data_IF_622977473978
#
_entry.id   IF_622977473978
#
_cell.length_a   1.000
_cell.length_b   1.000
_cell.length_c   1.000
_cell.angle_alpha   90.00
_cell.angle_beta   90.00
_cell.angle_gamma   90.00
#
_symmetry.space_group_name_H-M   'P 1'
#
loop_
_entity.id
_entity.type
_entity.pdbx_description
1 polymer ?
#
# COMPACT_ATOMS: atom_id res chain seq x y z
N UNK A 1 8.21 4.72 -21.48
CA UNK A 1 7.14 4.03 -21.78
C UNK A 1 6.07 5.24 -21.59
N UNK A 2 4.66 4.74 -22.35
CA UNK A 2 3.74 5.96 -21.90
C UNK A 2 2.26 4.99 -21.61
N UNK A 3 1.87 4.57 -20.31
CA UNK A 3 0.39 3.92 -20.21
C UNK A 3 -0.50 4.56 -20.87
N UNK A 4 -1.85 4.02 -21.60
CA UNK A 4 -2.93 4.77 -22.24
C UNK A 4 -3.55 4.45 -21.01
N UNK A 5 -3.73 5.45 -19.95
CA UNK A 5 -4.74 6.03 -19.10
C UNK A 5 -6.01 6.43 -19.92
N UNK A 6 -7.45 5.67 -19.00
CA UNK A 6 -8.83 6.44 -19.30
C UNK A 6 -8.78 7.90 -18.71
N UNK A 7 -9.60 8.57 -19.63
CA UNK A 7 -9.51 10.24 -19.03
C UNK A 7 -10.30 9.95 -17.65
N UNK A 8 -11.18 9.01 -17.71
CA UNK A 8 -12.18 8.83 -16.26
C UNK A 8 -12.07 7.29 -15.58
N UNK A 9 -12.18 7.15 -13.93
CA UNK A 9 -12.77 5.84 -13.86
C UNK A 9 -13.65 6.03 -12.95
N UNK A 10 -14.82 5.46 -13.34
CA UNK A 10 -15.98 4.89 -12.26
C UNK A 10 -15.78 4.17 -11.20
N UNK A 11 -16.56 3.77 -10.33
CA UNK A 11 -16.86 2.58 -9.19
C UNK A 11 -17.05 1.52 -9.95
N UNK A 12 -16.85 0.58 -9.15
CA UNK A 12 -16.93 -0.91 -9.77
C UNK A 12 -17.68 -1.66 -8.75
N UNK A 13 -19.19 -1.74 -8.84
CA UNK A 13 -20.00 -2.16 -8.23
C UNK A 13 -20.98 -3.52 -8.86
N UNK A 14 -21.03 -4.46 -8.39
CA UNK A 14 -21.38 -5.61 -8.82
C UNK A 14 -21.32 -6.01 -9.99
N UNK A 15 -20.08 -6.36 -10.71
CA UNK A 15 -19.84 -6.32 -12.32
C UNK A 15 -19.58 -5.27 -13.02
N UNK A 16 -19.79 -4.17 -12.60
CA UNK A 16 -20.55 -3.09 -13.36
C UNK A 16 -19.47 -1.87 -13.17
N UNK A 17 -19.33 -1.24 -14.17
CA UNK A 17 -18.75 0.51 -13.54
C UNK A 17 -19.59 1.09 -13.43
N UNK A 18 -19.88 1.98 -12.41
CA UNK A 18 -20.89 2.97 -12.14
C UNK A 18 -20.14 4.09 -11.82
N UNK A 19 -20.88 5.70 -12.52
CA UNK A 19 -20.89 6.79 -11.55
C UNK A 19 -20.87 6.93 -10.28
N UNK A 20 -20.28 7.90 -9.07
CA UNK A 20 -20.78 7.93 -8.45
C UNK A 20 -22.14 8.58 -8.58
N UNK A 21 -22.89 8.28 -7.11
CA UNK A 21 -24.57 8.75 -7.07
C UNK A 21 -24.59 10.24 -7.69
N UNK A 22 -24.04 10.94 -7.12
CA UNK A 22 -24.34 12.48 -7.12
C UNK A 22 -22.72 13.27 -8.14
N UNK A 23 -22.66 12.25 -8.92
CA UNK A 23 -21.51 12.13 -10.08
C UNK A 23 -20.34 13.21 -9.74
N UNK A 24 -19.82 13.50 -8.30
CA UNK A 24 -18.87 13.72 -7.82
C UNK A 24 -17.93 12.97 -8.31
N UNK A 25 -16.63 13.62 -8.86
CA UNK A 25 -14.98 13.62 -8.91
C UNK A 25 -13.86 13.72 -8.23
N UNK A 26 -12.97 13.51 -8.18
CA UNK A 26 -11.21 13.80 -8.00
C UNK A 26 -10.20 13.52 -8.35
N UNK A 27 -9.29 14.44 -9.02
CA UNK A 27 -8.14 14.71 -10.01
C UNK A 27 -7.10 13.65 -9.41
N UNK A 28 -6.59 12.25 -10.11
CA UNK A 28 -5.56 11.98 -9.70
C UNK A 28 -4.12 12.49 -10.57
N UNK A 29 -3.09 13.10 -9.78
CA UNK A 29 -2.31 13.50 -10.55
C UNK A 29 -0.68 12.80 -10.57
N UNK A 30 0.27 13.12 -11.37
CA UNK A 30 1.22 12.07 -11.37
C UNK A 30 2.48 13.23 -10.46
N UNK A 31 3.05 12.69 -9.66
CA UNK A 31 3.27 13.56 -8.90
C UNK A 31 5.34 14.19 -8.75
N UNK A 32 5.33 13.44 -10.09
CA UNK A 32 6.91 13.62 -10.65
C UNK A 32 6.50 14.73 -11.48
N UNK A 33 5.54 15.23 -12.11
CA UNK A 33 5.16 16.10 -13.17
C UNK A 33 3.84 17.16 -12.56
N UNK A 34 3.17 16.95 -11.63
CA UNK A 34 2.17 17.80 -11.53
C UNK A 34 0.85 17.32 -12.64
N UNK A 35 0.87 17.10 -13.74
CA UNK A 35 0.22 16.63 -14.35
C UNK A 35 -1.26 15.70 -14.21
N UNK A 36 -2.55 16.27 -14.54
CA UNK A 36 -3.57 15.62 -14.24
C UNK A 36 -3.02 13.83 -15.25
N UNK A 37 -3.60 13.02 -14.82
CA UNK A 37 -3.18 11.78 -15.09
C UNK A 37 -4.89 11.24 -15.46
N UNK A 38 -5.70 11.19 -14.22
CA UNK A 38 -7.16 10.90 -14.49
C UNK A 38 -8.48 11.59 -13.70
N UNK A 39 -9.33 11.54 -14.06
CA UNK A 39 -10.88 11.33 -12.95
C UNK A 39 -11.39 10.37 -12.30
N UNK A 40 -11.37 10.33 -11.08
CA UNK A 40 -12.08 9.29 -10.58
C UNK A 40 -12.96 9.12 -9.62
N UNK A 41 -14.23 8.57 -9.98
CA UNK A 41 -14.95 8.63 -9.02
C UNK A 41 -15.72 9.15 -7.52
N UNK A 42 -16.35 9.93 -6.50
CA UNK A 42 -15.73 9.84 -5.24
C UNK A 42 -17.01 9.41 -4.84
N UNK A 43 -17.28 7.81 -4.61
CA UNK A 43 -18.53 7.56 -3.51
C UNK A 43 -19.21 7.93 -2.62
N UNK A 44 -20.16 8.00 -2.87
CA UNK A 44 -21.56 8.45 -1.39
C UNK A 44 -21.59 7.46 -0.58
N UNK A 45 -22.50 7.79 0.52
CA UNK A 45 -22.78 6.42 1.41
C UNK A 45 -23.81 5.41 0.66
N UNK A 46 -24.69 5.94 -0.18
CA UNK A 46 -25.44 5.34 -1.52
C UNK A 46 -24.94 4.15 -1.78
N UNK A 47 -23.60 4.61 -2.50
CA UNK A 47 -22.78 3.92 -3.24
C UNK A 47 -21.93 2.90 -2.41
N UNK A 48 -21.90 3.00 -1.15
CA UNK A 48 -20.95 2.34 -0.20
C UNK A 48 -22.35 1.14 0.19
N UNK A 49 -23.29 1.66 0.74
CA UNK A 49 -24.36 0.64 0.48
C UNK A 49 -24.63 -0.35 -0.15
N UNK A 50 -24.45 -0.22 -1.73
CA UNK A 50 -24.86 -0.71 -2.76
C UNK A 50 -23.87 -1.61 -3.24
N UNK A 51 -22.79 -1.13 -2.32
CA UNK A 51 -21.40 -2.19 -3.12
C UNK A 51 -21.66 -3.31 -1.85
N UNK A 52 -21.58 -2.58 -0.45
CA UNK A 52 -22.18 -3.88 0.66
C UNK A 52 -23.65 -4.56 0.34
N UNK A 53 -24.34 -4.78 -0.02
CA UNK A 53 -25.67 -4.70 -0.90
C UNK A 53 -25.53 -6.32 -1.66
N UNK A 54 -24.74 -5.80 -3.21
CA UNK A 54 -23.97 -6.50 -4.21
C UNK A 54 -23.18 -7.70 -3.32
N UNK A 55 -22.25 -7.29 -2.37
CA UNK A 55 -21.27 -8.20 -1.66
C UNK A 55 -22.15 -9.32 -0.89
N UNK A 56 -23.35 -9.06 -0.13
CA UNK A 56 -23.74 -9.84 0.29
C UNK A 56 -25.02 -10.81 -0.10
N UNK A 57 -25.16 -10.20 -1.72
CA UNK A 57 -25.99 -11.19 -2.68
C UNK A 57 -24.94 -11.40 -3.34
N UNK A 58 -23.70 -11.85 -3.70
CA UNK A 58 -22.86 -12.77 -3.93
C UNK A 58 -22.18 -14.04 -2.80
N UNK A 59 -22.58 -13.54 -1.60
CA UNK A 59 -21.48 -14.00 -0.56
C UNK A 59 -22.06 -15.56 -0.60
N UNK A 60 -23.24 -16.05 -0.40
CA UNK A 60 -23.57 -17.54 -0.86
C UNK A 60 -22.85 -18.65 -2.02
N UNK A 61 -23.03 -18.03 -3.18
CA UNK A 61 -22.66 -18.35 -4.06
C UNK A 61 -20.96 -18.57 -4.31
N UNK A 62 -20.18 -17.62 -3.95
CA UNK A 62 -19.05 -17.53 -3.66
C UNK A 62 -18.66 -18.54 -2.63
N UNK A 63 -19.13 -18.75 -1.05
CA UNK A 63 -18.95 -18.92 0.04
C UNK A 63 -18.77 -20.70 -0.55
N UNK A 64 -19.86 -21.26 -1.04
CA UNK A 64 -20.49 -22.30 -1.54
C UNK A 64 -19.25 -22.71 -2.46
N UNK A 65 -18.84 -22.46 -3.88
CA UNK A 65 -17.78 -22.26 -4.83
C UNK A 65 -16.48 -23.12 -3.71
N UNK A 66 -16.46 -24.09 -4.76
CA UNK A 66 -15.35 -25.05 -4.66
C UNK A 66 -13.67 -24.44 -4.42
N UNK A 67 -13.32 -25.46 -3.01
CA UNK A 67 -11.82 -24.54 -2.98
C UNK A 67 -10.68 -24.84 -4.33
N UNK A 68 -11.15 -25.77 -5.33
CA UNK A 68 -10.24 -25.85 -6.05
C UNK A 68 -10.57 -24.99 -7.31
N UNK A 69 -12.10 -24.92 -7.40
CA UNK A 69 -12.54 -23.53 -8.58
C UNK A 69 -11.93 -21.86 -8.25
N UNK A 70 -12.04 -22.10 -7.07
CA UNK A 70 -11.47 -20.47 -6.35
C UNK A 70 -10.19 -20.32 -6.47
N UNK A 71 -9.45 -21.13 -5.93
CA UNK A 71 -8.03 -21.32 -6.29
C UNK A 71 -7.47 -21.30 -8.26
N UNK A 72 -8.30 -21.43 -8.89
CA UNK A 72 -7.86 -21.35 -10.54
C UNK A 72 -8.19 -20.03 -10.22
N UNK A 73 -9.29 -19.42 -9.87
CA UNK A 73 -9.44 -18.23 -10.19
C UNK A 73 -8.74 -17.20 -10.15
N UNK A 74 -7.51 -17.51 -8.59
CA UNK A 74 -6.36 -16.63 -8.03
C UNK A 74 -5.31 -16.54 -9.25
N UNK A 75 -5.07 -18.24 -9.21
CA UNK A 75 -3.65 -18.42 -10.58
C UNK A 75 -3.81 -17.99 -11.88
N UNK A 76 -5.38 -17.43 -12.55
CA UNK A 76 -5.58 -16.88 -13.50
C UNK A 76 -5.30 -15.24 -13.34
N UNK A 77 -5.47 -14.66 -12.00
CA UNK A 77 -5.88 -13.52 -11.39
C UNK A 77 -3.81 -12.98 -11.49
N UNK A 78 -3.20 -13.86 -11.15
CA UNK A 78 -1.47 -13.51 -11.26
C UNK A 78 -1.04 -14.11 -12.28
N UNK A 79 -1.53 -14.78 -13.50
CA UNK A 79 -1.31 -14.71 -14.99
C UNK A 79 -1.58 -13.67 -15.05
N UNK A 80 -2.49 -12.80 -15.23
CA UNK A 80 -3.27 -11.73 -15.94
C UNK A 80 -2.20 -10.30 -15.67
N UNK A 81 -1.95 -10.52 -13.86
CA UNK A 81 -1.03 -9.34 -13.22
C UNK A 81 0.28 -9.91 -14.09
N UNK A 82 1.33 -10.83 -14.26
CA UNK A 82 2.54 -11.38 -15.41
C UNK A 82 2.47 -11.01 -16.69
N UNK A 83 1.08 -11.21 -17.15
CA UNK A 83 0.90 -10.68 -18.68
C UNK A 83 0.65 -9.14 -19.22
N UNK A 84 0.69 -8.08 -17.86
CA UNK A 84 0.13 -6.81 -18.05
C UNK A 84 1.57 -5.97 -16.94
N UNK A 85 2.30 -6.72 -16.57
CA UNK A 85 3.15 -6.71 -15.96
C UNK A 85 3.84 -5.10 -16.24
N UNK A 86 4.09 -4.85 -17.26
CA UNK A 86 4.76 -3.44 -17.69
C UNK A 86 3.61 -2.15 -17.92
N UNK A 87 2.73 -2.51 -18.04
CA UNK A 87 1.26 -1.55 -17.87
C UNK A 87 1.42 -1.27 -16.47
N UNK A 88 0.99 -2.30 -15.44
CA UNK A 88 0.60 -2.08 -14.05
C UNK A 88 1.96 -1.51 -14.08
N UNK A 89 3.38 -1.45 -14.19
CA UNK A 89 4.27 -0.75 -13.24
C UNK A 89 4.03 0.37 -13.50
N UNK A 90 3.93 0.46 -15.18
CA UNK A 90 4.19 1.94 -15.17
C UNK A 90 2.83 2.87 -14.77
N UNK A 91 2.12 2.81 -14.62
CA UNK A 91 1.19 2.89 -13.84
C UNK A 91 1.05 3.19 -12.29
N UNK A 92 1.56 2.49 -12.17
CA UNK A 92 2.07 2.53 -10.82
C UNK A 92 2.89 3.19 -10.35
N UNK A 93 4.03 3.11 -11.29
CA UNK A 93 5.02 4.69 -11.37
C UNK A 93 4.51 5.97 -11.45
N UNK A 94 3.98 6.17 -12.53
CA UNK A 94 3.29 7.39 -13.01
C UNK A 94 2.15 7.75 -11.59
N UNK A 95 1.41 6.90 -11.09
CA UNK A 95 0.33 7.42 -10.13
C UNK A 95 1.36 7.28 -8.64
N UNK A 96 1.70 6.91 -8.41
CA UNK A 96 3.04 7.49 -6.81
C UNK A 96 4.27 7.78 -6.67
N UNK A 97 4.83 7.73 -7.96
CA UNK A 97 5.95 8.70 -8.14
C UNK A 97 7.24 7.59 -7.80
N UNK A 98 7.34 6.44 -7.39
CA UNK A 98 8.40 5.04 -7.47
C UNK A 98 8.72 5.06 -8.63
N UNK A 99 10.16 4.60 -8.69
CA UNK A 99 10.87 4.41 -9.93
C UNK A 99 10.41 2.94 -10.13
N UNK A 100 10.13 3.20 -12.08
CA UNK A 100 9.90 1.97 -12.99
C UNK A 100 10.64 0.72 -12.15
N UNK A 101 11.89 0.69 -12.17
CA UNK A 101 12.70 -0.41 -11.65
C UNK A 101 12.17 -1.19 -10.67
N UNK A 102 11.67 -0.42 -9.18
CA UNK A 102 11.34 -0.75 -8.02
C UNK A 102 9.92 -1.32 -8.45
N UNK A 103 8.91 -0.69 -9.64
CA UNK A 103 7.66 -1.24 -9.43
C UNK A 103 7.56 -2.36 -10.36
N UNK A 104 8.89 -3.03 -11.30
CA UNK A 104 8.82 -3.90 -12.12
C UNK A 104 9.78 -5.25 -11.70
N UNK A 105 10.31 -4.77 -10.19
CA UNK A 105 10.98 -5.89 -9.63
C UNK A 105 9.92 -6.14 -8.35
N UNK A 106 9.48 -5.37 -7.75
CA UNK A 106 9.00 -5.70 -6.77
C UNK A 106 7.43 -5.79 -6.76
N UNK A 107 6.32 -4.66 -6.57
CA UNK A 107 5.21 -4.33 -6.60
C UNK A 107 4.26 -5.36 -7.35
N UNK A 108 4.69 -5.25 -9.08
CA UNK A 108 4.00 -5.98 -9.77
C UNK A 108 4.55 -7.90 -9.60
N UNK A 109 5.54 -8.71 -9.28
CA UNK A 109 5.92 -9.75 -9.03
C UNK A 109 5.67 -10.07 -7.86
N UNK A 110 5.54 -9.64 -6.53
CA UNK A 110 5.18 -9.99 -5.26
C UNK A 110 3.54 -9.82 -5.45
N UNK A 111 2.96 -9.25 -5.97
CA UNK A 111 1.66 -9.14 -6.23
C UNK A 111 0.84 -10.52 -6.79
N UNK A 112 1.64 -10.87 -7.83
CA UNK A 112 1.17 -12.07 -8.50
C UNK A 112 1.51 -13.33 -8.03
N UNK A 113 2.49 -13.50 -7.20
CA UNK A 113 2.78 -13.86 -6.34
C UNK A 113 2.18 -14.25 -5.03
N UNK A 114 1.83 -13.30 -4.52
CA UNK A 114 0.70 -12.96 -3.50
C UNK A 114 -0.50 -14.26 -3.79
N UNK A 115 -1.34 -13.69 -5.03
CA UNK A 115 -2.34 -14.60 -5.81
C UNK A 115 -1.94 -16.24 -5.57
N UNK A 116 -0.76 -16.62 -5.88
CA UNK A 116 -0.10 -18.26 -6.24
C UNK A 116 -0.25 -18.22 -5.24
N UNK A 117 0.55 -17.66 -4.39
CA UNK A 117 0.71 -18.33 -2.85
C UNK A 117 -0.77 -18.53 -1.97
N UNK A 118 -1.69 -17.32 -2.20
CA UNK A 118 -3.08 -17.93 -1.72
C UNK A 118 -3.72 -18.84 -2.22
N UNK A 119 -3.93 -18.88 -3.40
CA UNK A 119 -3.81 -20.22 -4.33
C UNK A 119 -3.63 -21.70 -3.81
N UNK A 120 -2.37 -21.63 -3.60
CA UNK A 120 -2.33 -22.54 -3.01
C UNK A 120 -2.15 -22.88 -1.60
N UNK A 121 -2.39 -22.27 -0.67
CA UNK A 121 -2.93 -22.20 0.86
C UNK A 121 -3.97 -22.66 0.93
N UNK A 122 -5.01 -22.11 0.28
CA UNK A 122 -6.34 -22.40 0.34
C UNK A 122 -6.84 -23.94 -0.13
N UNK A 123 -6.42 -24.55 -0.75
CA UNK A 123 -5.59 -26.08 -0.92
C UNK A 123 -5.20 -27.19 0.01
N UNK A 124 -4.56 -26.20 1.27
CA UNK A 124 -3.72 -27.38 1.96
C UNK A 124 -4.54 -27.34 3.22
N UNK A 125 -5.57 -26.07 3.55
CA UNK A 125 -5.92 -25.51 4.68
C UNK A 125 -6.88 -26.65 5.16
N UNK A 126 -6.56 -26.89 6.55
CA UNK A 126 -7.03 -28.19 6.81
C UNK A 126 -7.91 -27.88 8.37
N UNK A 127 -8.83 -28.66 8.68
CA UNK A 127 -9.75 -27.93 10.03
C UNK A 127 -9.04 -29.34 10.69
N UNK A 128 -9.85 -29.47 12.05
CA UNK A 128 -9.66 -30.36 13.41
C UNK A 128 -10.81 -30.92 14.11
N UNK A 129 -9.89 -32.40 14.10
CA UNK A 129 -10.87 -33.15 14.38
C UNK A 129 -10.52 -33.97 16.44
N UNK A 130 -11.11 -34.11 17.16
CA UNK A 130 -10.43 -34.66 18.34
C UNK A 130 -11.52 -35.15 19.24
N UNK A 131 -11.40 -36.83 19.27
CA UNK A 131 -12.23 -37.27 19.73
C UNK A 131 -12.45 -36.84 21.43
N UNK A 132 -13.36 -36.46 22.37
CA UNK A 132 -13.27 -36.03 23.61
C UNK A 132 -13.55 -37.31 24.14
N UNK A 133 -14.61 -38.51 23.80
CA UNK A 133 -14.85 -39.21 24.48
C UNK A 133 -15.63 -40.51 23.32
N UNK A 134 -16.26 -41.76 23.91
CA UNK A 134 -16.56 -42.89 23.40
C UNK A 134 -17.89 -42.20 22.02
N UNK A 135 -18.19 -41.18 22.58
CA UNK A 135 -19.74 -40.68 22.14
C UNK A 135 -19.56 -39.09 21.78
N UNK A 136 -18.26 -38.87 21.97
CA UNK A 136 -18.24 -37.18 21.26
C UNK A 136 -16.95 -36.78 20.84
N UNK A 137 -17.17 -36.31 19.56
CA UNK A 137 -16.38 -35.56 18.79
C UNK A 137 -16.54 -34.01 18.72
N UNK A 138 -15.33 -33.42 18.79
CA UNK A 138 -15.34 -32.19 18.41
C UNK A 138 -14.47 -31.61 16.85
N UNK A 139 -15.33 -31.04 16.31
CA UNK A 139 -14.84 -30.64 14.78
C UNK A 139 -14.57 -29.13 15.05
N UNK A 140 -13.12 -28.31 14.33
CA UNK A 140 -12.90 -27.31 14.22
C UNK A 140 -12.90 -27.37 12.50
N UNK A 141 -13.94 -26.30 11.77
CA UNK A 141 -14.24 -25.78 10.54
C UNK A 141 -13.66 -24.63 10.50
N UNK A 142 -13.17 -24.37 9.24
CA UNK A 142 -13.29 -23.02 8.88
C UNK A 142 -13.80 -22.58 8.06
N UNK A 143 -14.44 -21.45 8.25
CA UNK A 143 -15.82 -20.90 7.23
C UNK A 143 -15.55 -19.57 7.12
N UNK A 144 -15.52 -19.24 5.65
CA UNK A 144 -15.98 -17.24 5.07
C UNK A 144 -16.32 -16.40 6.31
N UNK A 145 -16.11 -15.38 6.37
CA UNK A 145 -16.34 -14.50 7.36
C UNK A 145 -17.73 -13.89 7.04
N UNK A 146 -18.08 -13.68 5.51
CA UNK A 146 -18.71 -12.92 4.81
C UNK A 146 -18.64 -11.43 4.46
N UNK A 147 -18.81 -10.49 4.22
CA UNK A 147 -18.17 -9.35 3.66
C UNK A 147 -17.18 -8.25 4.47
N UNK A 148 -16.17 -8.29 3.87
CA UNK A 148 -15.25 -7.78 4.41
C UNK A 148 -14.71 -6.14 3.96
N UNK A 149 -14.72 -5.43 4.52
CA UNK A 149 -14.21 -3.82 4.16
C UNK A 149 -12.46 -3.95 4.23
N UNK A 150 -12.19 -3.44 2.80
CA UNK A 150 -10.80 -3.34 3.05
C UNK A 150 -10.11 -2.01 2.63
N UNK A 151 -9.38 -1.29 3.34
CA UNK A 151 -8.82 -0.19 2.96
C UNK A 151 -6.70 0.16 2.53
N UNK A 152 -7.00 0.17 1.53
CA UNK A 152 -5.29 0.61 1.56
C UNK A 152 -5.00 1.92 1.43
N UNK A 153 -3.72 2.01 1.92
CA UNK A 153 -2.80 3.14 1.82
C UNK A 153 -2.31 3.85 0.28
N UNK A 154 -1.38 5.10 0.04
CA UNK A 154 -1.02 5.33 -0.94
C UNK A 154 0.51 4.77 -1.59
N UNK A 155 1.44 4.18 -0.35
CA UNK A 155 2.80 3.86 -0.66
C UNK A 155 3.19 2.89 -1.61
N UNK A 156 1.86 1.77 -1.33
CA UNK A 156 2.43 0.45 -2.32
C UNK A 156 0.75 -0.10 -2.90
N UNK A 157 -0.06 0.99 -3.67
CA UNK A 157 -1.00 0.65 -3.59
C UNK A 157 -1.72 -0.63 -4.57
N UNK A 158 -0.80 -1.26 -5.49
CA UNK A 158 -0.91 -2.82 -6.11
C UNK A 158 -0.60 -3.39 -5.12
N UNK A 159 0.47 -3.30 -4.36
CA UNK A 159 1.24 -5.03 -3.71
C UNK A 159 0.25 -4.59 -2.08
N UNK A 160 -0.15 -3.43 -1.86
CA UNK A 160 -1.42 -3.34 -0.83
C UNK A 160 -2.90 -4.02 -1.15
N UNK A 161 -3.23 -4.03 -2.36
CA UNK A 161 -4.39 -4.35 -2.52
C UNK A 161 -4.05 -6.05 -2.69
N UNK A 162 -3.03 -6.72 -3.67
CA UNK A 162 -3.03 -8.30 -4.02
C UNK A 162 -3.07 -8.93 -2.07
N UNK A 163 -2.13 -7.95 -0.90
CA UNK A 163 -2.31 -8.15 -0.02
C UNK A 163 -3.92 -8.65 0.72
N UNK A 164 -4.38 -8.06 0.55
CA UNK A 164 -5.58 -7.72 0.80
C UNK A 164 -6.74 -8.50 0.23
N UNK A 165 -6.58 -8.54 -1.40
CA UNK A 165 -7.65 -9.10 -1.78
C UNK A 165 -7.63 -10.63 -2.09
N UNK A 166 -6.06 -11.44 -2.04
CA UNK A 166 -5.96 -12.64 -2.34
C UNK A 166 -6.15 -13.58 -1.02
N UNK A 167 -6.05 -12.93 0.22
CA UNK A 167 -6.05 -13.84 1.05
C UNK A 167 -8.24 -14.20 1.34
N UNK A 168 -8.36 -12.58 1.07
CA UNK A 168 -10.04 -12.67 1.78
C UNK A 168 -10.76 -13.54 0.48
N UNK A 169 -10.66 -13.32 -1.03
CA UNK A 169 -10.97 -14.05 -2.09
C UNK A 169 -10.56 -15.66 -1.78
N UNK A 170 -9.38 -16.15 -1.62
CA UNK A 170 -9.26 -17.39 -1.43
C UNK A 170 -9.93 -18.20 -0.59
N UNK A 171 -10.30 -17.47 0.85
CA UNK A 171 -11.31 -18.02 2.00
C UNK A 171 -12.71 -17.65 1.43
N UNK A 172 -13.21 -17.42 0.96
CA UNK A 172 -14.39 -17.77 0.06
C UNK A 172 -15.69 -15.94 0.44
N UNK A 173 -14.35 -15.30 0.96
CA UNK A 173 -15.35 -13.84 1.25
C UNK A 173 -15.22 -13.03 -0.05
N UNK A 174 -16.41 -11.92 0.10
CA UNK A 174 -16.47 -11.03 -0.32
C UNK A 174 -15.83 -9.95 0.09
N UNK A 175 -16.27 -8.59 -0.91
CA UNK A 175 -15.03 -7.89 -0.48
C UNK A 175 -16.02 -6.30 -1.02
N UNK A 176 -15.73 -5.33 -0.48
CA UNK A 176 -15.94 -3.58 -0.88
C UNK A 176 -14.63 -3.21 -0.19
N UNK A 177 -13.86 -3.02 -1.38
CA UNK A 177 -11.92 -2.38 -1.44
C UNK A 177 -12.18 -0.81 -1.92
N UNK A 178 -11.23 0.01 -1.38
CA UNK A 178 -11.03 1.24 -0.95
C UNK A 178 -9.71 1.54 -1.38
N UNK A 179 -9.26 2.10 -2.45
CA UNK A 179 -7.81 2.54 -2.93
C UNK A 179 -7.59 3.55 -2.26
N UNK A 180 -6.08 4.08 -1.70
CA UNK A 180 -6.20 5.60 -1.74
C UNK A 180 -7.09 6.31 -2.80
N UNK A 181 -6.99 7.58 -2.38
CA UNK A 181 -7.45 8.47 -3.59
C UNK A 181 -6.72 9.11 -4.04
N UNK A 182 -4.96 9.25 -3.49
CA UNK A 182 -4.11 9.64 -4.21
C UNK A 182 -3.63 8.80 -5.07
N UNK A 183 -3.75 7.44 -5.11
CA UNK A 183 -3.28 6.18 -6.11
C UNK A 183 -4.08 5.04 -6.01
N UNK A 184 -5.17 5.57 -7.22
CA UNK A 184 -6.03 4.31 -7.36
C UNK A 184 -5.78 4.03 -8.76
N UNK A 185 -4.57 4.43 -9.73
CA UNK A 185 -5.32 3.87 -10.85
C UNK A 185 -4.37 2.34 -11.54
N UNK A 186 -3.31 1.98 -10.60
CA UNK A 186 -3.00 0.95 -10.71
C UNK A 186 -3.77 -0.39 -10.16
N UNK A 187 -4.67 -0.04 -9.20
CA UNK A 187 -5.63 -0.94 -8.80
C UNK A 187 -7.05 -1.30 -9.57
N UNK A 188 -7.07 0.09 -9.80
CA UNK A 188 -8.73 0.48 -11.00
C UNK A 188 -8.17 -0.52 -12.47
N UNK A 189 -7.01 -0.03 -12.83
CA UNK A 189 -6.60 -0.80 -13.78
C UNK A 189 -6.72 -2.76 -13.63
N UNK A 190 -5.88 -2.98 -12.66
CA UNK A 190 -5.92 -4.21 -12.02
C UNK A 190 -7.81 -4.95 -12.18
N UNK A 191 -8.65 -4.07 -11.92
CA UNK A 191 -10.27 -4.54 -11.78
C UNK A 191 -10.37 -4.38 -13.30
N UNK A 192 -10.61 -3.72 -14.41
CA UNK A 192 -10.55 -4.16 -15.24
C UNK A 192 -9.86 -4.88 -16.29
N UNK A 193 -8.84 -5.55 -15.98
CA UNK A 193 -8.44 -6.46 -16.23
C UNK A 193 -8.42 -8.17 -15.60
N UNK A 194 -9.42 -8.12 -14.06
CA UNK A 194 -9.75 -9.56 -13.83
C UNK A 194 -10.92 -9.78 -13.36
N UNK A 195 -11.87 -8.46 -13.64
CA UNK A 195 -13.44 -8.13 -13.05
C UNK A 195 -14.34 -8.95 -13.70
N UNK A 196 -14.12 -9.56 -14.80
CA UNK A 196 -14.88 -10.54 -15.46
C UNK A 196 -14.25 -12.19 -15.19
N UNK A 197 -13.64 -12.53 -14.42
CA UNK A 197 -13.10 -13.85 -13.73
C UNK A 197 -13.74 -13.87 -12.56
N UNK A 198 -14.64 -12.73 -11.95
CA UNK A 198 -15.16 -13.05 -10.52
C UNK A 198 -16.41 -12.46 -10.82
N UNK A 199 -17.71 -13.51 -9.52
CA UNK A 199 -18.95 -12.91 -10.21
C UNK A 199 -19.12 -11.79 -9.53
N UNK A 200 -20.40 -11.54 -10.60
CA UNK A 200 -20.68 -9.86 -9.75
C UNK A 200 -20.85 -10.25 -8.37
N UNK A 201 -20.68 -8.89 -7.89
CA UNK A 201 -20.62 -8.27 -6.48
C UNK A 201 -19.59 -9.28 -5.33
N UNK A 202 -18.94 -10.02 -6.21
CA UNK A 202 -17.78 -11.02 -4.96
C UNK A 202 -16.43 -9.76 -4.59
N UNK A 203 -16.08 -9.04 -6.07
CA UNK A 203 -15.38 -7.69 -5.63
C UNK A 203 -15.98 -6.55 -5.44
N UNK A 204 -16.30 -5.70 -4.99
CA UNK A 204 -16.68 -4.06 -5.29
C UNK A 204 -15.85 -3.27 -5.13
N UNK A 205 -15.26 -2.35 -5.80
CA UNK A 205 -14.22 -1.27 -5.77
C UNK A 205 -15.04 0.38 -5.64
N UNK A 206 -14.62 1.01 -4.60
CA UNK A 206 -15.40 2.54 -3.91
C UNK A 206 -13.84 3.34 -3.89
N UNK A 207 -13.98 4.20 -4.26
CA UNK A 207 -13.39 5.57 -4.29
C UNK A 207 -13.34 6.36 -3.75
N UNK A 208 -12.42 7.75 -3.49
CA UNK A 208 -12.86 9.00 -2.78
C UNK A 208 -12.24 8.90 -1.46
N UNK A 209 -12.31 9.90 -0.87
CA UNK A 209 -11.21 10.32 0.52
C UNK A 209 -11.74 9.68 1.13
N UNK A 210 -10.54 9.79 2.44
CA UNK A 210 -10.21 8.94 3.79
C UNK A 210 -11.90 9.22 4.44
N UNK A 211 -11.99 10.90 4.53
CA UNK A 211 -12.73 11.92 5.30
C UNK A 211 -14.18 11.68 4.64
N UNK A 212 -14.46 10.72 3.64
CA UNK A 212 -15.72 10.61 3.07
C UNK A 212 -16.11 9.10 2.72
N UNK A 213 -15.78 8.89 1.59
CA UNK A 213 -15.92 7.15 1.23
C UNK A 213 -15.19 6.37 2.33
N UNK A 214 -14.11 6.70 2.69
CA UNK A 214 -13.55 5.86 4.18
C UNK A 214 -14.24 5.82 5.16
N UNK A 215 -14.99 6.84 5.44
CA UNK A 215 -16.11 6.87 6.63
C UNK A 215 -17.21 6.34 6.65
N UNK A 216 -17.70 6.63 5.25
CA UNK A 216 -18.95 5.93 4.79
C UNK A 216 -18.92 4.01 4.78
N UNK A 217 -17.71 3.33 4.97
CA UNK A 217 -17.31 2.37 4.56
C UNK A 217 -17.87 2.02 6.34
N UNK A 218 -16.23 2.83 7.08
CA UNK A 218 -16.43 2.80 9.19
C UNK A 218 -17.72 2.78 9.50
N UNK A 219 -18.33 3.29 9.10
CA UNK A 219 -19.89 3.90 9.80
C UNK A 219 -20.72 2.89 8.73
N UNK A 220 -20.84 1.77 8.35
CA UNK A 220 -21.62 1.12 7.58
C UNK A 220 -21.60 0.07 8.14
N UNK A 221 -23.01 -0.81 8.72
CA UNK A 221 -22.72 -2.07 9.89
C UNK A 221 -23.13 -3.51 8.81
N UNK A 222 -22.50 -3.39 7.80
CA UNK A 222 -22.72 -4.53 6.61
C UNK A 222 -21.52 -4.97 6.72
N UNK A 223 -21.01 -4.98 7.29
CA UNK A 223 -18.82 -5.51 7.29
C UNK A 223 -19.13 -6.79 8.45
N UNK A 224 -18.39 -7.67 8.29
CA UNK A 224 -18.46 -8.83 9.05
C UNK A 224 -16.47 -8.77 9.84
N UNK A 225 -15.87 -7.83 9.04
CA UNK A 225 -14.45 -7.44 9.26
C UNK A 225 -13.99 -6.48 8.79
N UNK A 226 -13.25 -5.55 8.77
CA UNK A 226 -12.32 -4.56 8.72
C UNK A 226 -10.87 -4.63 8.62
N UNK A 227 -10.32 -4.68 7.35
CA UNK A 227 -8.87 -4.58 6.95
C UNK A 227 -7.98 -3.39 6.82
N UNK A 228 -7.64 -2.55 7.32
CA UNK A 228 -6.81 -1.24 6.75
C UNK A 228 -5.36 -1.58 7.15
N UNK A 229 -5.00 -0.70 6.49
CA UNK A 229 -3.14 -0.23 6.04
C UNK A 229 -3.45 1.30 5.83
N UNK A 230 -2.04 1.61 6.82
CA UNK A 230 -2.09 3.21 6.96
C UNK A 230 -1.78 3.79 7.58
N UNK A 231 -1.99 5.11 8.73
CA UNK A 231 -1.52 5.79 9.53
C UNK A 231 -2.26 4.87 10.87
N UNK A 232 -1.31 4.80 12.13
CA UNK A 232 -1.76 4.36 13.29
C UNK A 232 -2.73 5.35 14.03
N UNK A 233 -3.43 6.80 13.05
CA UNK A 233 -4.50 7.66 14.14
C UNK A 233 -5.67 7.48 13.03
N UNK A 234 -5.52 7.25 12.05
CA UNK A 234 -7.06 6.35 11.47
C UNK A 234 -7.09 5.08 11.82
N UNK A 235 -5.95 4.32 11.36
CA UNK A 235 -6.10 2.93 12.65
C UNK A 235 -6.45 3.15 13.55
N UNK A 236 -6.70 3.45 14.70
CA UNK A 236 -7.11 4.35 16.04
C UNK A 236 -8.86 4.24 15.50
N UNK A 237 -8.96 4.78 14.25
CA UNK A 237 -10.66 4.96 14.16
C UNK A 237 -11.60 3.58 13.71
N UNK A 238 -10.18 3.13 12.87
CA UNK A 238 -10.90 1.57 12.47
C UNK A 238 -11.16 0.82 13.68
N UNK A 239 -10.16 1.04 14.24
CA UNK A 239 -9.86 -0.28 15.85
C UNK A 239 -11.67 0.51 16.59
N UNK A 240 -12.04 1.42 16.67
CA UNK A 240 -12.93 1.90 17.35
C UNK A 240 -14.25 1.69 16.01
N UNK A 241 -14.40 1.73 15.26
CA UNK A 241 -15.19 1.99 14.34
C UNK A 241 -16.03 0.00 14.34
N UNK A 242 -14.33 -0.77 13.99
CA UNK A 242 -14.91 -2.46 14.43
C UNK A 242 -15.55 -2.53 16.01
N UNK A 243 -14.48 -1.74 16.80
CA UNK A 243 -15.17 -2.52 18.13
C UNK A 243 -16.42 -2.14 18.92
N UNK A 244 -16.95 -0.74 18.03
CA UNK A 244 -18.78 -0.16 18.12
C UNK A 244 -19.42 -1.10 17.32
N UNK A 245 -19.37 -2.20 16.39
CA UNK A 245 -19.98 -3.36 15.83
C UNK A 245 -19.81 -4.74 16.22
N UNK A 246 -18.81 -4.73 16.95
CA UNK A 246 -17.94 -6.22 17.49
C UNK A 246 -17.25 -7.27 16.50
N UNK A 247 -16.71 -6.30 15.69
CA UNK A 247 -16.27 -7.37 14.38
C UNK A 247 -14.86 -7.42 14.55
N UNK A 248 -14.08 -8.33 14.24
CA UNK A 248 -12.38 -8.19 13.86
C UNK A 248 -12.18 -6.95 12.79
N UNK A 249 -10.90 -6.42 13.28
CA UNK A 249 -9.79 -5.42 12.38
C UNK A 249 -8.79 -6.27 12.50
N UNK A 250 -8.56 -5.90 11.01
CA UNK A 250 -6.78 -6.32 11.11
C UNK A 250 -5.98 -5.12 10.70
N UNK A 251 -5.27 -4.54 11.56
CA UNK A 251 -4.65 -3.11 11.07
C UNK A 251 -3.22 -3.47 10.91
N UNK A 252 -2.96 -3.17 9.65
CA UNK A 252 -1.28 -2.76 8.94
C UNK A 252 -0.83 -1.00 9.34
N UNK A 253 0.03 -0.73 10.30
CA UNK A 253 0.11 0.56 10.92
C UNK A 253 1.40 1.14 10.68
N UNK A 254 1.88 2.34 10.77
CA UNK A 254 3.19 2.83 10.69
C UNK A 254 4.31 2.48 11.84
N UNK A 255 5.95 2.61 11.74
CA UNK A 255 6.49 2.15 12.23
C UNK A 255 7.80 3.24 12.07
N UNK A 256 8.86 2.92 13.19
CA UNK A 256 10.00 3.53 13.44
C UNK A 256 11.15 2.83 13.27
N UNK A 257 11.22 1.92 12.26
CA UNK A 257 12.27 0.83 12.42
C UNK A 257 13.59 1.27 12.61
N UNK A 258 14.67 0.29 13.63
CA UNK A 258 16.00 0.55 13.82
C UNK A 258 16.86 -0.72 12.55
N UNK A 259 17.91 0.12 11.96
CA UNK A 259 18.97 -0.12 11.90
C UNK A 259 19.98 -0.38 12.58
N UNK A 260 20.85 -1.50 12.16
CA UNK A 260 21.80 -1.32 13.73
C UNK A 260 22.99 -2.10 12.59
N UNK A 261 23.88 -0.98 13.27
CA UNK A 261 25.82 -1.45 12.65
C UNK A 261 26.16 -1.78 13.46
N UNK A 262 27.52 -2.91 13.57
CA UNK A 262 28.29 -3.24 14.23
C UNK A 262 29.88 -3.58 13.54
N UNK A 263 30.99 -3.27 14.51
CA UNK A 263 32.49 -3.05 13.62
C UNK A 263 32.98 -3.92 13.07
N UNK A 264 32.04 -5.65 13.36
CA UNK A 264 32.08 -6.57 12.62
C UNK A 264 31.20 -7.03 11.11
N UNK A 265 30.36 -5.70 10.82
CA UNK A 265 29.74 -5.43 9.98
C UNK A 265 30.45 -5.60 8.57
N UNK A 266 29.27 -6.58 7.37
CA UNK A 266 29.80 -6.43 5.94
C UNK A 266 30.15 -5.24 5.47
N UNK A 267 31.05 -4.53 5.57
CA UNK A 267 31.08 -2.88 5.24
C UNK A 267 30.28 -2.66 3.64
N UNK A 268 30.94 -3.91 3.23
CA UNK A 268 30.15 -3.08 1.51
C UNK A 268 28.96 -3.48 1.29
N UNK A 269 28.10 -4.07 2.25
CA UNK A 269 26.71 -4.49 1.80
C UNK A 269 25.67 -3.23 3.25
N UNK A 270 26.52 -2.60 4.08
CA UNK A 270 26.54 -2.33 4.88
C UNK A 270 25.51 -0.58 4.20
N UNK A 271 26.04 0.09 3.46
CA UNK A 271 26.09 1.47 3.21
C UNK A 271 24.40 1.21 1.55
N UNK A 272 25.14 -0.23 1.13
CA UNK A 272 23.88 -0.49 0.41
C UNK A 272 22.62 -0.95 0.93
N UNK A 273 22.74 -1.86 2.43
CA UNK A 273 21.87 -1.83 3.12
C UNK A 273 21.04 -0.47 3.46
N UNK A 274 21.99 0.64 4.13
CA UNK A 274 21.23 1.80 4.42
C UNK A 274 20.35 2.46 3.26
N UNK A 275 20.97 2.54 2.19
CA UNK A 275 20.12 3.47 1.40
C UNK A 275 19.48 2.62 0.65
N UNK A 276 18.80 0.50 0.92
CA UNK A 276 17.97 0.37 0.56
C UNK A 276 16.42 0.67 1.69
N UNK A 277 17.22 0.74 2.96
CA UNK A 277 16.39 0.38 4.02
C UNK A 277 15.87 1.72 3.95
N UNK A 278 16.87 2.84 3.45
CA UNK A 278 15.68 4.12 3.57
C UNK A 278 15.01 4.82 2.11
N UNK A 279 15.59 4.58 1.15
CA UNK A 279 15.35 5.00 -0.09
C UNK A 279 14.66 4.46 -0.94
N UNK A 280 14.50 3.26 -0.50
CA UNK A 280 13.25 2.64 -1.08
C UNK A 280 11.91 2.95 -1.01
N UNK A 281 11.41 3.33 -2.28
CA UNK A 281 9.70 3.88 -2.37
C UNK A 281 10.03 5.44 -2.00
N UNK A 282 11.48 6.09 -1.79
CA UNK A 282 11.39 7.35 -1.43
C UNK A 282 10.86 7.46 0.07
N UNK A 283 11.77 6.27 0.85
CA UNK A 283 11.24 6.18 2.36
C UNK A 283 9.63 6.22 2.53
N UNK A 284 9.01 6.14 1.73
CA UNK A 284 7.59 5.82 1.93
C UNK A 284 6.89 4.48 2.55
N UNK A 285 7.80 4.03 3.19
CA UNK A 285 7.64 2.10 3.58
C UNK A 285 7.11 2.27 5.06
N UNK A 286 6.54 1.42 5.86
CA UNK A 286 5.61 1.29 7.06
C UNK A 286 6.88 1.20 8.05
N UNK A 287 8.30 -0.19 7.21
CA UNK A 287 9.06 -0.49 8.07
C UNK A 287 9.86 -0.03 7.40
N UNK A 288 10.48 0.60 6.97
CA UNK A 288 11.75 2.01 6.52
C UNK A 288 12.64 1.94 7.99
N UNK A 289 14.36 1.40 7.97
CA UNK A 289 14.96 1.47 8.53
C UNK A 289 14.93 2.92 8.75
N UNK A 290 14.13 3.45 9.59
CA UNK A 290 14.68 5.58 9.61
C UNK A 290 15.50 5.85 10.97
N UNK A 291 15.75 4.76 11.87
CA UNK A 291 17.13 5.12 13.00
C UNK A 291 17.69 4.19 12.47
N UNK A 292 18.94 4.85 12.50
CA UNK A 292 20.66 4.36 12.11
C UNK A 292 21.10 4.37 13.29
N UNK A 293 21.22 3.03 14.06
CA UNK A 293 22.44 2.90 14.75
C UNK A 293 23.61 2.07 14.92
N UNK A 294 24.66 3.43 14.85
CA UNK A 294 25.78 2.65 14.66
C UNK A 294 27.16 2.60 15.96
N UNK A 295 27.94 1.27 16.10
CA UNK A 295 28.58 1.45 17.25
C UNK A 295 29.67 2.57 16.75
N UNK A 296 30.04 3.33 18.00
CA UNK A 296 30.73 4.31 18.21
C UNK A 296 31.91 4.12 17.50
N UNK A 297 33.03 3.00 17.45
CA UNK A 297 34.41 2.62 16.79
C UNK A 297 34.42 2.51 15.66
N UNK A 298 33.11 2.99 14.85
CA UNK A 298 33.14 3.00 13.31
C UNK A 298 32.42 4.44 12.77
N UNK A 299 31.55 5.31 13.83
CA UNK A 299 30.38 6.08 13.48
C UNK A 299 31.32 7.12 12.55
N UNK A 300 32.13 7.64 12.89
CA UNK A 300 32.81 8.35 11.92
C UNK A 300 32.86 8.56 10.73
N UNK A 301 33.53 7.13 10.32
CA UNK A 301 33.83 6.46 9.12
C UNK A 301 32.52 6.11 8.39
N UNK A 302 31.26 5.71 8.86
CA UNK A 302 29.86 5.04 8.70
C UNK A 302 29.21 6.25 8.09
N UNK A 303 28.83 7.80 8.84
CA UNK A 303 28.39 8.51 8.62
C UNK A 303 29.22 9.40 7.31
N UNK A 304 30.25 9.31 7.39
CA UNK A 304 31.25 9.84 5.66
C UNK A 304 30.57 8.90 4.52
N UNK A 305 31.06 7.42 4.49
CA UNK A 305 30.21 6.65 3.65
C UNK A 305 28.67 6.76 3.22
N UNK A 306 27.94 7.10 4.64
CA UNK A 306 26.54 7.30 4.34
C UNK A 306 26.35 8.21 3.50
N UNK A 307 27.17 9.70 3.69
CA UNK A 307 26.51 11.53 3.07
C UNK A 307 27.27 10.91 1.88
N UNK A 308 28.55 10.33 1.54
CA UNK A 308 28.82 9.73 -0.42
C UNK A 308 28.18 9.29 -0.63
N UNK A 309 27.05 8.37 -0.21
CA UNK A 309 26.49 7.52 -0.82
C UNK A 309 25.25 8.06 -1.05
N UNK A 310 24.09 8.40 -0.17
CA UNK A 310 23.11 9.43 -0.16
C UNK A 310 23.35 10.45 -1.68
N UNK A 311 24.60 11.43 -1.42
CA UNK A 311 24.85 12.42 -2.54
C UNK A 311 25.39 11.87 -3.76
N UNK A 312 25.52 10.41 -4.05
CA UNK A 312 25.39 9.99 -5.18
C UNK A 312 24.00 9.59 -6.16
N UNK A 313 23.01 9.07 -5.19
CA UNK A 313 21.73 8.82 -5.57
C UNK A 313 21.30 9.92 -6.55
N UNK A 314 20.66 9.08 -7.72
CA UNK A 314 19.55 9.71 -9.15
C UNK A 314 18.32 9.67 -8.57
N UNK A 315 18.16 10.96 -8.47
CA UNK A 315 16.93 11.22 -8.20
C UNK A 315 16.51 11.90 -9.04
N UNK A 316 15.45 11.38 -9.75
CA UNK A 316 14.43 12.29 -11.13
C UNK A 316 13.31 11.20 -11.66
N UNK A 317 13.35 11.56 -12.88
CA UNK A 317 11.79 11.02 -13.77
C UNK A 317 11.75 9.21 -13.13
N UNK A 318 10.54 8.83 -12.71
CA UNK A 318 10.74 7.46 -12.00
C UNK A 318 10.32 6.51 -13.34
N UNK A 319 9.83 6.86 -14.48
CA UNK A 319 9.95 6.28 -15.75
C UNK A 319 11.10 5.80 -16.52
N UNK A 320 12.53 6.43 -15.85
CA UNK A 320 13.32 6.42 -16.34
C UNK A 320 13.97 5.13 -15.60
N UNK A 321 14.83 4.21 -16.26
CA UNK A 321 15.02 3.01 -15.26
C UNK A 321 16.55 3.25 -14.69
N UNK A 322 17.14 4.31 -14.90
CA UNK A 322 18.49 4.48 -14.24
C UNK A 322 18.10 5.57 -13.06
N UNK A 323 17.29 6.19 -12.85
CA UNK A 323 15.99 6.46 -11.89
C UNK A 323 16.65 5.56 -10.09
N UNK A 324 16.92 6.25 -9.55
CA UNK A 324 17.14 5.50 -8.15
C UNK A 324 15.88 5.75 -7.09
N UNK A 325 16.03 6.93 -7.13
CA UNK A 325 14.88 7.91 -6.17
C UNK A 325 13.31 8.80 -6.75
N UNK A 326 12.26 8.31 -7.03
CA UNK A 326 11.61 9.14 -7.56
C UNK A 326 10.67 10.22 -6.95
N UNK A 327 9.75 10.84 -7.18
CA UNK A 327 8.84 11.47 -6.05
C UNK A 327 7.93 11.06 -4.98
N UNK A 328 8.04 12.15 -3.90
CA UNK A 328 7.03 11.70 -3.00
C UNK A 328 5.50 11.58 -3.47
N UNK A 329 4.73 11.24 -2.78
CA UNK A 329 3.55 10.74 -3.50
C UNK A 329 2.97 12.00 -3.86
N UNK A 330 2.87 12.88 -3.25
CA UNK A 330 2.21 14.64 -3.28
C UNK A 330 3.46 15.62 -2.44
N UNK A 331 2.49 16.63 -2.81
CA UNK A 331 3.33 17.93 -2.22
C UNK A 331 2.59 18.13 -0.51
N UNK A 332 1.71 17.30 -0.32
CA UNK A 332 1.39 17.31 1.12
C UNK A 332 2.71 16.58 2.09
N UNK A 333 3.05 15.42 1.45
CA UNK A 333 3.88 14.63 1.88
C UNK A 333 4.99 15.32 1.93
N UNK A 334 5.47 15.92 0.82
CA UNK A 334 6.99 16.57 0.65
C UNK A 334 7.20 17.86 1.81
N UNK A 335 6.17 18.19 1.96
CA UNK A 335 5.57 20.00 3.35
C UNK A 335 5.80 19.18 4.14
N UNK A 336 5.08 17.83 4.39
CA UNK A 336 5.33 16.90 6.07
C UNK A 336 7.11 16.71 6.49
N UNK A 337 7.13 15.84 5.38
CA UNK A 337 8.71 15.87 5.52
C UNK A 337 9.46 17.03 5.57
N UNK A 338 10.02 18.22 4.91
CA UNK A 338 10.03 19.44 5.51
C UNK A 338 9.88 19.90 6.72
N UNK A 339 8.98 19.73 7.00
CA UNK A 339 8.53 19.85 8.40
C UNK A 339 9.69 19.73 9.47
N UNK A 340 9.76 17.97 9.69
CA UNK A 340 10.37 17.06 10.26
C UNK A 340 12.33 17.23 10.48
N UNK A 341 12.53 17.68 8.91
CA UNK A 341 13.96 18.27 8.84
C UNK A 341 13.84 20.05 10.00
N UNK A 342 13.04 20.72 9.71
CA UNK A 342 13.39 21.40 10.38
C UNK A 342 13.01 21.47 11.58
N UNK A 343 12.16 20.62 12.21
CA UNK A 343 12.01 20.33 13.92
C UNK A 343 13.33 19.63 14.05
N UNK A 344 14.09 18.76 12.98
CA UNK A 344 15.02 18.32 13.51
C UNK A 344 16.47 19.25 14.17
N UNK A 345 16.42 20.27 13.29
CA UNK A 345 17.37 21.34 12.76
C UNK A 345 17.03 22.43 14.48
N UNK A 346 15.31 22.60 15.22
CA UNK A 346 14.87 23.25 16.13
C UNK A 346 15.28 22.13 17.56
N UNK A 347 15.14 20.73 17.18
CA UNK A 347 15.75 19.94 18.28
C UNK A 347 17.53 20.01 18.90
N UNK A 348 17.75 20.25 17.83
CA UNK A 348 19.58 20.80 18.02
C UNK A 348 20.35 19.40 17.47
N UNK A 349 19.55 18.59 16.29
CA UNK A 349 20.02 17.74 15.43
C UNK A 349 21.22 18.29 14.49
N UNK A 350 21.65 17.96 13.55
CA UNK A 350 22.39 18.00 12.38
C UNK A 350 21.74 17.72 11.04
N UNK A 351 21.52 18.27 9.99
CA UNK A 351 21.61 17.65 8.61
C UNK A 351 23.10 17.43 8.12
N UNK A 352 23.45 16.36 7.99
CA UNK A 352 24.72 15.92 7.58
C UNK A 352 24.67 15.89 5.67
N UNK A 353 23.43 15.27 4.96
CA UNK A 353 23.28 15.63 3.64
C UNK A 353 21.74 15.79 3.40
N UNK A 354 21.21 16.70 2.16
CA UNK A 354 19.94 16.44 2.00
C UNK A 354 19.75 17.52 2.93
N UNK A 355 17.96 17.60 3.36
CA UNK A 355 17.32 18.37 3.96
C UNK A 355 16.79 19.46 3.63
N UNK A 356 16.62 19.07 1.91
CA UNK A 356 15.87 20.23 0.59
C UNK A 356 14.89 19.62 0.18
N UNK A 357 14.10 20.04 -0.96
CA UNK A 357 13.69 19.47 -2.21
C UNK A 357 14.59 19.46 -3.03
N UNK A 358 14.38 18.57 -3.97
CA UNK A 358 15.02 18.46 -5.09
C UNK A 358 14.30 19.13 -6.16
N UNK A 359 14.66 20.66 -6.94
CA UNK A 359 14.14 21.36 -8.00
C UNK A 359 14.71 21.91 -9.27
N UNK A 360 16.12 20.44 -9.33
CA UNK A 360 16.66 20.76 -10.54
C UNK A 360 16.30 19.78 -11.72
N UNK A 361 16.09 20.31 -13.19
CA UNK A 361 15.91 19.08 -14.28
C UNK A 361 14.48 18.74 -14.06
N UNK A 362 15.08 17.16 -14.28
CA UNK A 362 13.53 16.33 -13.95
C UNK A 362 13.02 16.24 -12.79
N UNK A 363 13.03 17.07 -11.59
CA UNK A 363 12.71 17.34 -10.63
C UNK A 363 11.69 18.28 -10.60
N UNK A 364 11.88 19.66 -11.51
CA UNK A 364 11.27 20.72 -11.02
C UNK A 364 10.01 20.97 -11.16
N UNK A 365 9.22 20.41 -11.32
CA UNK A 365 7.71 20.42 -11.52
C UNK A 365 7.14 19.33 -10.67
N UNK A 366 8.25 19.15 -9.58
CA UNK A 366 7.67 17.35 -8.81
C UNK A 366 7.07 17.49 -7.58
N UNK A 367 7.03 16.69 -7.06
CA UNK A 367 7.47 16.28 -4.89
C UNK A 367 8.68 15.57 -4.78
N UNK A 368 9.83 16.01 -5.40
CA UNK A 368 11.26 15.44 -5.20
C UNK A 368 11.77 16.27 -3.71
N UNK A 369 12.49 15.00 -2.90
CA UNK A 369 13.36 15.19 -1.71
C UNK A 369 14.85 14.80 -1.95
N UNK A 370 15.80 15.18 -1.59
CA UNK A 370 16.95 15.17 -1.68
C UNK A 370 17.23 14.01 -0.25
N UNK A 371 17.69 12.90 -0.66
CA UNK A 371 18.45 11.77 0.68
C UNK A 371 18.45 12.43 1.54
N UNK A 372 18.05 11.96 2.52
CA UNK A 372 18.53 13.15 3.78
C UNK A 372 19.18 12.32 5.15
N UNK A 373 19.92 12.64 5.85
CA UNK A 373 21.05 11.87 6.75
C UNK A 373 20.78 13.21 7.78
N UNK A 374 20.06 12.52 9.03
CA UNK A 374 20.29 13.26 10.49
C UNK A 374 21.03 12.71 11.38
N UNK A 375 22.41 13.41 11.53
CA UNK A 375 23.02 13.48 12.85
C UNK A 375 23.00 13.55 13.94
N UNK A 376 23.68 13.54 15.13
CA UNK A 376 23.44 14.02 16.51
C UNK A 376 22.10 14.00 17.12
N UNK A 377 21.32 13.34 16.61
CA UNK A 377 19.27 13.06 17.09
C UNK A 377 19.44 11.84 18.28
N UNK A 378 18.95 12.56 19.10
CA UNK A 378 19.21 11.04 20.64
C UNK A 378 17.31 10.81 20.41
N UNK A 379 17.33 9.45 21.25
CA UNK A 379 15.87 9.39 20.98
C UNK A 379 14.98 9.80 22.01
N UNK A 380 14.88 10.61 22.27
CA UNK A 380 14.04 11.97 22.98
C UNK A 380 13.57 12.94 22.20
N UNK A 381 14.15 13.43 20.99
CA UNK A 381 13.87 13.90 20.31
C UNK A 381 12.16 13.61 18.93
N UNK A 382 11.75 14.07 18.90
CA UNK A 382 10.47 13.88 17.75
C UNK A 382 10.71 13.11 16.70
N UNK A 383 11.88 13.67 16.22
CA UNK A 383 12.54 13.37 14.70
C UNK A 383 12.79 12.11 15.17
N UNK A 384 13.37 11.34 15.74
CA UNK A 384 13.53 9.98 16.10
C UNK A 384 12.57 9.20 16.83
N UNK A 385 11.37 9.91 17.08
CA UNK A 385 9.90 8.52 17.57
C UNK A 385 9.08 9.22 16.90
N UNK A 386 8.79 9.80 15.92
CA UNK A 386 7.96 9.79 14.86
C UNK A 386 7.87 9.64 13.97
N UNK A 387 6.87 9.17 12.94
CA UNK A 387 7.18 8.65 11.47
C UNK A 387 6.98 9.21 10.67
N UNK A 388 8.25 9.80 9.94
CA UNK A 388 8.82 11.04 9.05
C UNK A 388 7.91 10.56 7.34
N UNK A 389 8.19 9.32 6.99
CA UNK A 389 8.01 8.81 6.10
C UNK A 389 8.13 8.88 4.61
N UNK A 390 9.46 9.47 5.00
CA UNK A 390 10.71 10.06 3.55
C UNK A 390 11.89 9.62 3.34
N UNK A 391 12.56 10.26 2.42
CA UNK A 391 13.91 9.38 2.55
C UNK A 391 14.88 10.41 3.03
#
# INVERSE_FOLDING_TARGET
MKANLDARYDLYINGQWVPASDGKVFTAYNPATGEKLAECAEATKEDVDAAVKAAWAAFPAWRDMGIAERAGILEKIADIIDENAELLATIESMDNGKPIRETMAIDVPYSSDHFRYFAGAIRVEEGKASVLDGNMMSLILREPIGVVGQIVPWNFPFLMAAWKLAPALAAGNCIVFKPSSTTSLSVLTLVKLIGHLLPPGVLNVVTGGGSRSGQYMLDHPGFRKLAFTGSTEVGLDVAKAAADKLIPATLELGGKSANIYFDDCKWDMAIDGLQLGILFNQGQVCCAGSRVFVQEGIYDKFVEAAVKAFNSVNVGDPLDPNTQMGAQVDQGQLRKIMSYVNLAKEEGATIACGGEPCTDGACANGSFMKPTLIVNATNDMRVAQEEIFGP
#
